data_IF_644434949296
#
_entry.id   IF_644434949296
#
_cell.length_a   1.000
_cell.length_b   1.000
_cell.length_c   1.000
_cell.angle_alpha   90.00
_cell.angle_beta   90.00
_cell.angle_gamma   90.00
#
_symmetry.space_group_name_H-M   'P 1'
#
loop_
_entity.id
_entity.type
_entity.pdbx_description
1 polymer ?
#
# COMPACT_ATOMS: atom_id res chain seq x y z
N UNK A 1 5.89 -27.44 9.56
CA UNK A 1 5.67 -26.66 8.34
C UNK A 1 7.19 -25.32 8.63
N UNK A 2 8.02 -25.37 7.41
CA UNK A 2 9.18 -24.36 7.55
C UNK A 2 8.79 -23.52 7.21
N UNK A 3 9.79 -22.24 7.63
CA UNK A 3 9.49 -20.56 6.58
C UNK A 3 9.24 -21.47 5.13
N UNK A 4 9.83 -21.73 4.25
CA UNK A 4 9.71 -21.98 2.85
C UNK A 4 8.68 -22.42 2.54
N UNK A 5 8.19 -23.94 3.29
CA UNK A 5 7.15 -24.45 2.85
C UNK A 5 5.82 -23.53 3.27
N UNK A 6 5.79 -22.43 3.96
CA UNK A 6 4.84 -22.13 4.81
C UNK A 6 4.49 -20.96 3.66
N UNK A 7 5.64 -19.84 3.20
CA UNK A 7 5.54 -19.40 1.94
C UNK A 7 4.79 -19.96 0.87
N UNK A 8 5.48 -21.08 0.38
CA UNK A 8 5.20 -22.32 -0.82
C UNK A 8 3.16 -22.28 -0.63
N UNK A 9 2.66 -22.54 0.59
CA UNK A 9 1.54 -22.43 0.63
C UNK A 9 0.97 -21.85 0.71
N UNK A 10 0.89 -20.47 0.63
CA UNK A 10 -0.11 -19.22 0.64
C UNK A 10 -0.13 -19.16 -1.20
N UNK A 11 -1.51 -18.75 -1.06
CA UNK A 11 -2.01 -19.07 -2.33
C UNK A 11 -1.88 -17.78 -3.13
N UNK A 12 -1.19 -16.25 -2.83
CA UNK A 12 -0.83 -15.30 -3.28
C UNK A 12 0.55 -15.00 -3.31
N UNK A 13 1.30 -15.94 -3.25
CA UNK A 13 2.99 -15.84 -2.84
C UNK A 13 3.91 -17.13 -3.93
N UNK A 14 2.93 -17.55 -4.92
CA UNK A 14 3.59 -18.15 -5.87
C UNK A 14 4.62 -17.85 -6.57
N UNK A 15 5.07 -16.86 -6.83
CA UNK A 15 6.42 -15.89 -7.89
C UNK A 15 7.25 -16.21 -6.88
N UNK A 16 6.94 -15.74 -5.41
CA UNK A 16 8.06 -15.84 -4.14
C UNK A 16 8.78 -17.01 -3.99
N UNK A 17 7.88 -18.19 -3.63
CA UNK A 17 7.92 -19.60 -3.24
C UNK A 17 8.87 -19.97 -4.75
N UNK A 18 8.78 -19.68 -6.18
CA UNK A 18 9.64 -20.24 -7.02
C UNK A 18 10.87 -19.59 -6.81
N UNK A 19 11.19 -18.02 -6.26
CA UNK A 19 11.91 -17.66 -6.18
C UNK A 19 12.96 -17.91 -5.18
N UNK A 20 12.65 -18.29 -3.74
CA UNK A 20 13.39 -19.04 -2.80
C UNK A 20 13.59 -20.23 -2.97
N UNK A 21 12.86 -20.93 -4.43
CA UNK A 21 13.18 -22.68 -4.20
C UNK A 21 14.25 -22.86 -5.43
N UNK A 22 14.18 -21.59 -6.67
CA UNK A 22 15.24 -22.23 -7.57
C UNK A 22 16.87 -21.50 -7.67
N UNK A 23 16.99 -20.18 -6.43
CA UNK A 23 17.85 -19.97 -5.91
C UNK A 23 18.83 -20.96 -5.07
N UNK A 24 19.73 -21.68 -6.21
CA UNK A 24 20.63 -22.74 -5.34
C UNK A 24 21.96 -22.33 -4.72
N UNK A 25 22.11 -20.93 -5.08
CA UNK A 25 23.21 -20.62 -4.18
C UNK A 25 22.98 -19.60 -3.00
N UNK A 26 24.13 -19.76 -2.46
CA UNK A 26 23.89 -18.68 -1.09
C UNK A 26 23.12 -19.55 0.03
N UNK A 27 22.35 -19.01 0.98
CA UNK A 27 22.08 -19.22 2.02
C UNK A 27 20.74 -20.24 2.33
N UNK A 28 20.32 -19.94 0.83
CA UNK A 28 19.11 -20.90 0.67
C UNK A 28 19.39 -22.14 -0.31
N UNK A 29 20.56 -22.29 -0.63
CA UNK A 29 21.56 -23.57 -1.67
C UNK A 29 20.96 -24.98 -0.21
N UNK A 30 20.80 -25.03 0.86
CA UNK A 30 21.28 -25.73 1.30
C UNK A 30 19.99 -25.99 2.72
N UNK A 31 19.14 -25.13 2.46
CA UNK A 31 17.53 -24.45 3.31
C UNK A 31 18.43 -23.54 4.15
N UNK A 32 16.97 -22.61 4.49
CA UNK A 32 17.48 -21.98 5.95
C UNK A 32 17.64 -22.91 7.20
N UNK A 33 17.95 -22.27 8.61
CA UNK A 33 18.55 -23.45 9.52
C UNK A 33 17.58 -23.58 10.30
N UNK A 34 16.97 -24.79 10.37
CA UNK A 34 15.32 -24.89 11.35
C UNK A 34 15.56 -24.24 12.66
N UNK A 35 16.33 -24.29 13.08
CA UNK A 35 16.55 -23.62 14.58
C UNK A 35 16.93 -22.10 14.86
N UNK A 36 16.76 -21.40 13.43
CA UNK A 36 16.76 -19.87 13.48
C UNK A 36 15.62 -19.65 13.14
N UNK A 37 15.22 -18.51 14.23
CA UNK A 37 13.62 -18.00 14.46
C UNK A 37 13.96 -16.58 12.74
N UNK A 38 13.20 -16.73 11.88
CA UNK A 38 12.84 -15.69 11.18
C UNK A 38 11.67 -14.67 11.22
N UNK A 39 11.57 -13.42 10.68
CA UNK A 39 11.00 -12.54 9.65
C UNK A 39 10.81 -12.50 8.33
N UNK A 40 9.85 -12.66 7.80
CA UNK A 40 9.96 -12.60 6.22
C UNK A 40 9.06 -11.92 5.49
N UNK A 41 9.42 -10.68 4.80
CA UNK A 41 8.46 -9.75 4.84
C UNK A 41 8.48 -10.79 2.72
N UNK A 42 6.72 -11.28 2.43
CA UNK A 42 7.14 -11.78 1.38
C UNK A 42 6.30 -11.16 0.59
N UNK A 43 7.09 -10.73 -0.68
CA UNK A 43 6.22 -10.04 -1.71
C UNK A 43 5.39 -10.82 -2.56
N UNK A 44 4.02 -10.48 -2.57
CA UNK A 44 2.47 -10.97 -3.24
C UNK A 44 2.96 -10.97 -4.51
N UNK A 45 1.82 -11.95 -5.54
CA UNK A 45 2.41 -11.99 -6.99
C UNK A 45 1.63 -10.90 -7.57
N UNK A 46 0.99 -9.87 -7.09
CA UNK A 46 1.03 -8.38 -7.63
C UNK A 46 2.10 -7.59 -7.69
N UNK A 47 2.57 -8.25 -6.60
CA UNK A 47 4.35 -6.81 -6.08
C UNK A 47 5.06 -7.89 -7.50
N UNK A 48 5.13 -8.76 -7.68
CA UNK A 48 5.69 -9.26 -8.94
C UNK A 48 4.95 -8.46 -10.28
N UNK A 49 3.45 -8.76 -10.45
CA UNK A 49 3.31 -7.99 -11.71
C UNK A 49 3.18 -6.48 -11.72
N UNK A 50 3.43 -5.84 -11.20
CA UNK A 50 3.69 -4.53 -10.95
C UNK A 50 5.24 -4.12 -10.99
N UNK A 51 6.28 -5.30 -10.70
CA UNK A 51 7.96 -5.34 -11.25
C UNK A 51 7.71 -5.93 -12.46
N UNK A 52 6.83 -6.56 -12.92
CA UNK A 52 7.26 -6.88 -14.48
C UNK A 52 7.53 -5.68 -15.54
N UNK A 53 6.90 -4.73 -15.47
CA UNK A 53 7.49 -3.13 -16.01
C UNK A 53 9.34 -3.15 -16.17
N UNK A 54 9.74 -3.58 -14.72
CA UNK A 54 11.06 -3.29 -14.59
C UNK A 54 12.01 -3.92 -15.94
N UNK A 55 11.75 -4.63 -16.73
CA UNK A 55 12.23 -5.07 -17.81
C UNK A 55 12.96 -3.97 -18.63
N UNK A 56 13.17 -2.95 -17.96
CA UNK A 56 14.98 -2.15 -18.43
C UNK A 56 15.98 -2.18 -17.39
N UNK A 57 15.78 -2.80 -16.36
CA UNK A 57 16.78 -2.97 -15.41
C UNK A 57 17.65 -4.86 -15.76
N UNK A 58 18.99 -4.72 -16.12
CA UNK A 58 19.85 -5.84 -16.20
C UNK A 58 20.04 -6.14 -14.71
N UNK A 59 19.28 -7.24 -13.85
CA UNK A 59 19.42 -8.02 -12.90
C UNK A 59 20.20 -8.87 -13.18
N UNK A 60 21.12 -8.77 -12.40
CA UNK A 60 22.27 -10.17 -12.18
C UNK A 60 21.83 -10.91 -11.16
N UNK A 61 22.27 -12.22 -11.19
CA UNK A 61 21.99 -13.14 -10.58
C UNK A 61 22.22 -13.19 -8.83
N UNK A 62 23.62 -12.16 -8.73
CA UNK A 62 24.16 -12.07 -7.71
C UNK A 62 23.03 -10.80 -7.02
N UNK A 63 22.63 -9.66 -7.79
CA UNK A 63 21.53 -8.89 -7.04
C UNK A 63 20.11 -9.68 -6.70
N UNK A 64 19.91 -10.42 -7.69
CA UNK A 64 18.36 -11.37 -7.65
C UNK A 64 18.98 -12.12 -6.16
N UNK A 65 20.30 -12.62 -5.89
CA UNK A 65 20.02 -12.96 -4.51
C UNK A 65 20.08 -12.12 -3.62
N UNK A 66 20.82 -11.14 -3.55
CA UNK A 66 20.60 -9.63 -2.32
C UNK A 66 19.29 -9.46 -2.14
N UNK A 67 18.62 -9.41 -3.26
CA UNK A 67 17.49 -9.24 -3.50
C UNK A 67 16.57 -9.45 -2.43
N UNK A 68 16.37 -10.71 -2.99
CA UNK A 68 16.15 -12.31 -1.88
C UNK A 68 16.18 -12.24 -0.32
N UNK A 69 17.36 -12.44 -0.01
CA UNK A 69 18.05 -12.20 0.93
C UNK A 69 17.70 -11.21 2.40
N UNK A 70 17.39 -9.36 1.26
CA UNK A 70 16.68 -8.62 1.62
C UNK A 70 15.34 -8.53 2.52
N UNK A 71 14.30 -9.68 1.91
CA UNK A 71 13.02 -9.98 2.45
C UNK A 71 13.24 -10.91 3.81
N UNK A 72 14.07 -11.68 4.05
CA UNK A 72 14.61 -11.94 4.97
C UNK A 72 15.18 -11.42 6.39
N UNK A 73 14.95 -11.94 7.59
CA UNK A 73 15.57 -11.06 8.76
C UNK A 73 15.70 -12.31 9.81
N UNK A 74 16.81 -12.72 10.34
CA UNK A 74 17.62 -13.49 11.04
C UNK A 74 17.25 -13.38 12.21
N UNK A 75 17.36 -14.18 13.52
CA UNK A 75 17.40 -14.53 15.16
C UNK A 75 15.80 -13.23 15.51
N UNK A 76 14.58 -13.18 14.41
CA UNK A 76 13.62 -11.74 14.59
C UNK A 76 12.30 -12.98 14.40
N UNK A 77 11.38 -12.83 15.66
CA UNK A 77 10.18 -13.05 15.12
C UNK A 77 9.06 -12.44 15.54
N UNK A 78 9.15 -11.30 14.97
CA UNK A 78 8.29 -9.97 14.81
C UNK A 78 6.42 -10.37 14.64
N UNK A 79 5.84 -9.94 15.31
CA UNK A 79 4.39 -10.01 15.09
C UNK A 79 4.52 -8.31 14.07
N UNK A 80 3.05 -8.62 13.39
CA UNK A 80 2.80 -6.99 13.13
C UNK A 80 2.97 -5.98 14.07
N UNK A 81 1.91 -6.45 15.18
CA UNK A 81 1.84 -5.35 16.73
C UNK A 81 3.65 -5.17 16.72
N UNK A 82 4.84 -5.98 16.92
CA UNK A 82 5.37 -6.19 17.41
C UNK A 82 7.04 -5.31 16.36
N UNK A 83 6.71 -4.91 15.01
CA UNK A 83 6.83 -3.92 14.35
C UNK A 83 6.60 -2.76 14.99
N UNK A 84 8.01 -2.07 15.46
CA UNK A 84 8.02 -0.83 15.38
C UNK A 84 8.07 -0.18 14.43
N UNK A 85 7.15 1.15 14.78
CA UNK A 85 7.59 2.11 13.93
C UNK A 85 8.47 3.11 13.57
N UNK A 86 9.29 3.41 12.61
CA UNK A 86 10.38 4.12 12.45
C UNK A 86 11.67 3.26 13.04
N UNK A 87 11.60 1.76 13.43
CA UNK A 87 12.49 0.81 13.35
C UNK A 87 13.23 0.62 12.54
N UNK A 88 14.57 0.27 12.28
CA UNK A 88 15.41 -0.67 11.16
C UNK A 88 15.74 -1.58 12.19
N UNK A 89 15.55 -2.65 10.88
CA UNK A 89 15.72 -3.98 10.82
C UNK A 89 16.99 -4.40 9.75
N UNK A 90 18.03 -5.20 10.00
CA UNK A 90 19.15 -5.60 9.36
C UNK A 90 18.92 -7.15 8.85
N UNK A 91 18.87 -7.04 7.73
CA UNK A 91 18.19 -8.11 6.61
C UNK A 91 19.28 -8.92 6.70
N UNK A 92 19.60 -10.62 6.15
CA UNK A 92 20.41 -11.16 5.72
C UNK A 92 21.02 -10.95 4.83
N UNK A 93 21.35 -10.33 4.18
CA UNK A 93 22.07 -9.39 2.93
C UNK A 93 23.25 -8.60 3.51
N UNK A 94 23.57 -9.03 4.82
CA UNK A 94 23.83 -8.54 5.52
C UNK A 94 24.70 -6.69 6.41
N UNK A 95 24.41 -6.19 5.29
CA UNK A 95 24.99 -5.05 5.58
C UNK A 95 23.28 -3.74 5.09
N UNK A 96 22.40 -4.51 4.60
CA UNK A 96 21.31 -3.51 4.23
C UNK A 96 20.12 -3.68 5.34
N UNK A 97 19.54 -2.37 5.68
CA UNK A 97 18.58 -2.23 6.23
C UNK A 97 17.39 -1.94 6.06
N UNK A 98 15.89 -2.50 6.41
CA UNK A 98 14.83 -1.94 6.25
C UNK A 98 13.71 -1.55 7.04
N UNK A 99 13.16 -0.20 6.93
CA UNK A 99 12.16 0.16 7.88
C UNK A 99 10.98 -0.07 8.32
N UNK A 100 10.42 -0.08 8.81
CA UNK A 100 9.07 -0.11 9.09
C UNK A 100 8.40 0.98 9.15
N UNK A 101 7.47 1.90 8.32
CA UNK A 101 6.89 2.85 8.38
C UNK A 101 5.33 2.70 8.51
N UNK A 102 4.93 3.56 9.03
CA UNK A 102 3.29 3.67 10.30
C UNK A 102 2.59 4.75 9.19
N UNK A 103 1.38 4.53 8.85
CA UNK A 103 0.71 5.41 8.64
C UNK A 103 -0.62 5.10 9.33
N UNK A 104 -1.17 6.22 9.79
CA UNK A 104 -2.82 6.39 10.25
C UNK A 104 -3.79 6.10 9.41
N UNK A 105 -4.93 5.24 9.36
CA UNK A 105 -5.92 5.43 8.42
C UNK A 105 -6.91 6.19 9.40
N UNK A 106 -7.81 6.87 9.61
CA UNK A 106 -8.63 7.71 10.15
C UNK A 106 -10.19 6.79 10.06
N UNK A 107 -10.78 6.13 10.84
CA UNK A 107 -12.00 5.49 10.58
C UNK A 107 -13.05 5.76 9.79
N UNK A 108 -13.37 5.52 8.28
CA UNK A 108 -14.27 6.32 7.83
C UNK A 108 -15.70 6.65 8.49
N UNK A 109 -16.17 5.60 9.39
CA UNK A 109 -16.99 5.99 9.96
C UNK A 109 -17.30 6.49 11.27
N UNK A 110 -16.94 7.24 11.51
CA UNK A 110 -17.05 8.06 13.06
C UNK A 110 -16.27 7.37 14.88
N UNK A 111 -15.95 6.50 14.40
CA UNK A 111 -15.37 5.45 15.50
C UNK A 111 -13.96 6.10 15.69
N UNK A 112 -14.00 6.05 17.02
CA UNK A 112 -11.92 6.77 17.54
C UNK A 112 -10.95 5.98 17.19
N UNK A 113 -11.80 4.68 16.96
CA UNK A 113 -11.01 3.68 16.12
C UNK A 113 -9.75 3.87 14.59
N UNK A 114 -8.70 4.50 15.29
CA UNK A 114 -7.16 4.20 14.38
C UNK A 114 -6.66 3.32 14.34
N UNK A 115 -6.91 2.90 12.86
CA UNK A 115 -6.34 1.95 12.23
C UNK A 115 -4.85 2.30 11.82
N UNK A 116 -4.08 1.43 12.23
CA UNK A 116 -2.43 1.88 11.86
C UNK A 116 -2.37 0.76 11.09
N UNK A 117 -1.59 0.82 9.23
CA UNK A 117 -1.16 0.71 8.18
C UNK A 117 0.10 1.02 8.56
N UNK A 118 1.34 -0.55 8.74
CA UNK A 118 2.38 -0.72 8.63
C UNK A 118 2.76 -0.99 7.11
N UNK A 119 3.81 -0.78 6.70
CA UNK A 119 4.72 -1.00 5.70
C UNK A 119 6.26 -1.28 5.80
N UNK A 120 6.61 -2.03 5.31
CA UNK A 120 8.11 -2.17 5.63
C UNK A 120 9.23 -2.01 3.83
N UNK A 121 9.91 -1.05 4.28
CA UNK A 121 10.61 -0.13 2.89
C UNK A 121 12.00 -0.37 3.10
N UNK A 122 12.30 -0.84 2.05
CA UNK A 122 14.12 -0.79 1.52
C UNK A 122 14.55 1.10 1.25
N UNK A 123 15.94 0.95 1.44
CA UNK A 123 16.29 2.25 0.80
C UNK A 123 15.77 2.24 -0.65
N UNK A 124 16.54 1.57 -1.45
CA UNK A 124 15.81 1.59 -2.87
C UNK A 124 14.11 1.89 -3.01
N UNK A 125 13.42 1.74 -2.45
CA UNK A 125 11.76 1.92 -2.23
C UNK A 125 11.43 3.24 -2.29
N UNK A 126 12.47 4.02 -1.12
CA UNK A 126 12.27 5.34 -1.22
C UNK A 126 12.86 6.13 -1.83
N UNK A 127 13.77 5.43 -3.06
CA UNK A 127 14.34 6.02 -4.31
C UNK A 127 13.50 6.27 -5.35
N UNK A 128 12.64 4.72 -5.41
CA UNK A 128 11.91 4.37 -6.39
C UNK A 128 10.39 4.77 -6.43
N UNK A 129 10.27 5.53 -5.41
CA UNK A 129 8.87 5.69 -4.90
C UNK A 129 7.84 4.64 -4.67
N UNK A 130 7.83 3.74 -4.30
CA UNK A 130 7.29 2.60 -3.71
C UNK A 130 7.15 2.14 -2.67
N UNK A 131 5.83 1.91 -1.99
CA UNK A 131 6.05 1.66 -0.76
C UNK A 131 5.18 0.17 0.00
N UNK A 132 5.86 -0.71 0.09
CA UNK A 132 5.54 -2.03 0.08
C UNK A 132 4.67 -1.81 1.49
N UNK A 133 3.28 -2.20 1.01
CA UNK A 133 2.09 -2.30 2.73
C UNK A 133 2.34 -3.59 2.84
N UNK A 134 2.35 -4.02 3.86
CA UNK A 134 1.96 -5.51 4.51
C UNK A 134 0.53 -5.92 4.39
N UNK A 135 -0.01 -6.59 3.46
CA UNK A 135 -1.76 -7.29 3.17
C UNK A 135 -1.80 -7.98 4.33
N UNK A 136 -1.46 -9.01 4.26
CA UNK A 136 -1.22 -10.28 5.24
C UNK A 136 -0.58 -10.45 6.29
N UNK A 137 -0.82 -10.29 7.44
CA UNK A 137 0.12 -10.12 8.80
C UNK A 137 -0.09 -11.73 9.25
N UNK A 138 1.20 -11.74 10.12
CA UNK A 138 1.31 -12.94 11.38
C UNK A 138 0.78 -14.06 10.52
N UNK A 139 1.56 -14.81 9.41
CA UNK A 139 0.91 -15.80 8.88
C UNK A 139 2.52 -16.43 10.04
N UNK A 140 1.94 -17.53 10.54
CA UNK A 140 2.89 -19.08 11.57
C UNK A 140 3.62 -19.50 10.72
N UNK A 141 5.04 -20.12 10.76
CA UNK A 141 5.83 -21.21 10.38
C UNK A 141 6.56 -21.73 11.63
N UNK A 142 7.17 -22.92 11.84
CA UNK A 142 7.31 -23.52 12.44
C UNK A 142 8.64 -22.21 13.18
N UNK A 143 9.67 -22.25 12.49
CA UNK A 143 10.72 -21.50 12.81
C UNK A 143 10.93 -19.99 12.24
N UNK A 144 9.33 -18.95 12.15
CA UNK A 144 9.25 -17.56 11.77
C UNK A 144 7.69 -17.25 11.63
N UNK A 145 7.22 -16.01 11.34
CA UNK A 145 6.82 -15.13 11.00
C UNK A 145 6.42 -14.98 9.43
N UNK A 146 5.39 -14.83 8.51
CA UNK A 146 5.30 -14.15 7.35
C UNK A 146 4.16 -13.18 7.37
N UNK A 147 4.78 -12.33 6.94
CA UNK A 147 4.23 -10.80 6.46
C UNK A 147 4.04 -10.30 4.91
N UNK A 148 3.28 -10.76 4.17
CA UNK A 148 2.73 -10.56 2.75
C UNK A 148 2.80 -8.99 2.76
N UNK A 149 3.70 -8.92 1.09
CA UNK A 149 3.35 -7.54 0.99
C UNK A 149 3.18 -7.28 -0.58
N UNK A 150 2.73 -6.49 -1.28
CA UNK A 150 2.33 -5.56 -2.01
C UNK A 150 3.17 -5.63 -2.89
N UNK A 151 4.03 -5.25 -2.88
CA UNK A 151 5.78 -4.63 -3.43
C UNK A 151 6.69 -5.01 -3.15
N UNK A 152 7.84 -4.86 -4.27
CA UNK A 152 8.85 -6.08 -4.02
C UNK A 152 10.11 -4.84 -2.91
N UNK A 153 10.35 -5.20 -1.95
CA UNK A 153 11.69 -4.52 -1.24
C UNK A 153 13.01 -4.58 -1.86
N UNK A 154 13.45 -3.12 -1.75
CA UNK A 154 14.63 -2.61 -2.67
C UNK A 154 15.55 -2.54 -2.14
N UNK A 155 17.14 -2.92 -1.67
CA UNK A 155 18.24 -2.80 -0.13
C UNK A 155 18.74 -1.64 -1.02
N UNK A 156 18.71 -1.38 -2.30
CA UNK A 156 19.23 -0.05 -2.58
C UNK A 156 18.47 0.35 -3.98
N UNK A 157 18.73 1.02 -4.85
CA UNK A 157 17.67 2.20 -6.04
C UNK A 157 18.67 1.09 -7.08
N UNK A 158 17.44 0.63 -7.86
CA UNK A 158 17.62 -0.17 -9.25
C UNK A 158 18.50 0.45 -10.16
N UNK A 159 18.48 2.00 -10.05
CA UNK A 159 19.53 2.28 -11.53
C UNK A 159 21.65 2.04 -10.70
N UNK A 160 21.35 1.70 -9.06
CA UNK A 160 22.40 1.47 -8.51
C UNK A 160 23.46 -0.01 -8.81
N UNK A 161 22.37 -0.86 -9.55
CA UNK A 161 22.70 -1.86 -9.95
C UNK A 161 23.52 -2.27 -11.20
N UNK A 162 23.49 -0.99 -11.83
CA UNK A 162 24.24 -0.99 -13.45
C UNK A 162 25.77 -1.20 -13.15
N UNK A 163 26.52 -1.01 -12.24
CA UNK A 163 27.88 -0.61 -12.02
C UNK A 163 28.65 -1.11 -10.86
N UNK A 164 28.17 -2.66 -10.74
CA UNK A 164 29.05 -3.56 -10.04
C UNK A 164 30.30 -4.43 -10.87
N UNK A 165 29.46 -4.59 -12.02
CA UNK A 165 30.34 -5.64 -13.28
C UNK A 165 31.34 -4.82 -14.10
N UNK A 166 32.23 -4.34 -13.85
CA UNK A 166 33.92 -3.82 -14.04
C UNK A 166 34.76 -4.97 -13.71
N UNK A 167 35.06 -6.33 -14.47
CA UNK A 167 36.60 -7.24 -13.56
C UNK A 167 37.34 -5.77 -13.58
N UNK A 168 38.14 -6.16 -12.92
CA UNK A 168 38.96 -5.18 -12.46
C UNK A 168 40.19 -5.95 -13.28
N UNK A 169 40.51 -6.29 -14.01
CA UNK A 169 41.67 -6.70 -15.27
C UNK A 169 42.88 -6.40 -14.52
N UNK A 170 43.66 -6.75 -13.90
CA UNK A 170 44.90 -6.76 -13.57
C UNK A 170 45.69 -6.46 -14.85
N UNK A 171 45.85 -5.33 -15.54
CA UNK A 171 46.71 -4.94 -16.58
C UNK A 171 48.14 -6.30 -16.93
N UNK A 172 48.22 -6.83 -17.46
CA UNK A 172 49.48 -7.51 -17.83
C UNK A 172 50.01 -6.88 -18.87
N UNK A 173 50.91 -5.78 -18.78
CA UNK A 173 51.81 -5.21 -19.63
C UNK A 173 52.65 -6.43 -20.23
N UNK A 174 52.11 -7.17 -21.81
CA UNK A 174 53.34 -7.68 -21.99
C UNK A 174 54.49 -6.86 -22.65
N UNK A 175 55.93 -7.35 -22.45
CA UNK A 175 56.48 -6.57 -22.85
C UNK A 175 56.63 -6.42 -24.27
N UNK A 176 56.97 -4.98 -24.93
CA UNK A 176 57.63 -4.67 -26.12
C UNK A 176 59.41 -4.46 -26.15
N UNK A 177 59.27 -6.04 -27.06
CA UNK A 177 60.83 -6.07 -27.67
C UNK A 177 61.18 -4.97 -28.34
N UNK A 178 62.72 -4.28 -28.49
CA UNK A 178 63.26 -3.78 -29.63
C UNK A 178 64.59 -3.31 -28.99
N UNK A 179 65.65 -3.46 -29.63
CA UNK A 179 66.64 -4.00 -29.09
C UNK A 179 67.22 -2.50 -29.32
N UNK A 180 68.34 -2.83 -28.47
CA UNK A 180 69.83 -1.95 -28.52
C UNK A 180 70.97 -2.69 -28.10
N UNK A 181 72.23 -2.74 -29.10
CA UNK A 181 73.30 -3.45 -28.37
C UNK A 181 74.20 -2.64 -27.70
N UNK A 182 75.02 -3.32 -26.77
CA UNK A 182 76.29 -2.87 -26.97
C UNK A 182 77.59 -3.82 -26.11
N UNK A 183 78.22 -4.34 -26.15
CA UNK A 183 79.76 -5.46 -24.97
C UNK A 183 79.78 -4.57 -23.65
N UNK A 184 80.25 -5.66 -22.84
CA UNK A 184 81.54 -5.82 -22.45
C UNK A 184 81.78 -6.36 -21.26
N UNK A 185 82.88 -7.30 -21.14
CA UNK A 185 83.19 -8.15 -20.69
C UNK A 185 83.34 -8.43 -18.80
N UNK A 186 82.97 -9.19 -17.91
CA UNK A 186 83.84 -9.98 -17.06
C UNK A 186 83.28 -10.59 -15.72
N UNK A 187 84.01 -11.84 -15.88
CA UNK A 187 83.79 -12.83 -14.54
C UNK A 187 82.97 -12.53 -13.01
N UNK A 188 83.07 -14.19 -12.99
CA UNK A 188 81.98 -14.30 -11.60
C UNK A 188 82.39 -14.15 -10.05
N UNK A 189 81.50 -13.45 -9.36
CA UNK A 189 82.33 -13.53 -7.48
C UNK A 189 81.35 -12.48 -6.89
N UNK A 190 81.35 -13.54 -5.48
CA UNK A 190 81.12 -12.66 -4.43
C UNK A 190 79.71 -12.40 -3.86
N UNK A 191 79.50 -13.10 -2.81
CA UNK A 191 78.81 -13.12 -1.31
C UNK A 191 78.40 -11.70 -0.74
N UNK A 192 77.41 -11.16 -0.78
CA UNK A 192 76.80 -11.07 1.08
C UNK A 192 75.18 -10.69 1.38
N UNK A 193 75.34 -10.23 2.35
CA UNK A 193 73.59 -10.78 2.64
C UNK A 193 72.83 -9.79 2.80
N UNK A 194 71.33 -9.75 2.63
CA UNK A 194 70.39 -8.94 2.48
C UNK A 194 69.49 -8.79 4.01
N UNK A 195 69.80 -7.39 4.72
CA UNK A 195 69.36 -6.99 5.83
C UNK A 195 68.02 -6.05 5.80
N UNK A 196 66.82 -6.31 5.83
CA UNK A 196 65.60 -5.40 5.60
C UNK A 196 64.49 -6.02 5.96
N UNK A 197 63.94 -5.74 7.19
CA UNK A 197 62.56 -4.99 7.91
C UNK A 197 61.62 -4.93 7.42
N UNK A 198 60.59 -3.66 8.28
CA UNK A 198 59.46 -4.54 8.48
C UNK A 198 58.01 -4.52 7.73
N UNK A 199 57.19 -4.90 7.74
CA UNK A 199 55.56 -5.23 7.41
C UNK A 199 55.30 -4.30 8.19
N UNK A 200 54.73 -3.17 7.15
CA UNK A 200 53.30 -1.80 7.60
C UNK A 200 52.09 -2.40 7.89
N UNK A 201 51.42 -2.46 9.04
CA UNK A 201 50.43 -2.34 9.57
C UNK A 201 49.06 -0.47 8.72
N UNK A 202 48.19 -1.46 7.63
CA UNK A 202 47.72 0.05 7.23
C UNK A 202 46.23 0.28 7.82
N UNK A 203 46.46 0.98 8.40
CA UNK A 203 45.22 1.54 8.86
C UNK A 203 44.18 2.38 8.04
N UNK A 204 43.09 2.23 7.88
CA UNK A 204 42.47 3.52 7.31
C UNK A 204 41.72 2.86 5.58
N UNK A 205 40.56 2.42 6.00
CA UNK A 205 39.58 2.48 4.75
C UNK A 205 38.88 3.82 4.20
N UNK A 206 39.94 3.47 2.95
CA UNK A 206 39.47 4.89 1.87
C UNK A 206 38.63 5.16 1.71
N UNK A 207 37.71 6.28 2.52
CA UNK A 207 36.35 6.43 1.71
C UNK A 207 36.98 7.42 0.40
N UNK A 208 36.73 6.71 -0.63
CA UNK A 208 36.70 7.27 -1.69
C UNK A 208 35.67 8.14 -2.07
N UNK A 209 36.02 9.68 -1.95
CA UNK A 209 35.34 10.67 -1.98
C UNK A 209 35.36 10.90 -3.20
N UNK A 210 34.22 10.54 -4.67
CA UNK A 210 33.67 10.51 -5.69
C UNK A 210 33.70 12.40 -5.72
N UNK A 211 34.61 12.56 -6.44
CA UNK A 211 35.24 13.79 -6.97
C UNK A 211 34.35 13.52 -8.62
N UNK A 212 32.67 14.09 -8.41
CA UNK A 212 31.95 14.49 -9.38
C UNK A 212 32.59 15.56 -10.29
N UNK A 213 32.39 14.76 -11.35
CA UNK A 213 33.49 16.16 -12.59
C UNK A 213 32.24 17.29 -12.47
N UNK A 214 32.90 18.76 -12.94
CA UNK A 214 32.26 20.02 -13.13
C UNK A 214 30.96 19.80 -14.18
N UNK A 215 30.76 19.03 -14.70
CA UNK A 215 29.83 18.92 -15.94
C UNK A 215 28.42 18.45 -15.17
N UNK A 216 28.50 17.18 -14.45
CA UNK A 216 27.92 16.34 -12.98
C UNK A 216 26.97 17.39 -12.13
N UNK A 217 28.39 18.00 -11.15
CA UNK A 217 27.47 18.99 -10.73
C UNK A 217 26.86 20.05 -10.94
N UNK A 218 26.95 20.53 -12.20
CA UNK A 218 26.10 21.50 -12.90
C UNK A 218 24.49 20.60 -13.16
N UNK A 219 25.03 19.68 -13.83
CA UNK A 219 23.47 18.72 -13.81
C UNK A 219 22.49 18.41 -13.17
N UNK A 220 23.41 18.18 -11.72
CA UNK A 220 22.92 17.85 -10.63
C UNK A 220 22.16 18.83 -10.15
N UNK A 221 22.81 20.23 -10.15
CA UNK A 221 22.60 21.62 -9.87
C UNK A 221 21.04 22.11 -10.24
N UNK A 222 21.37 21.88 -11.91
CA UNK A 222 19.66 21.99 -12.70
C UNK A 222 18.72 20.92 -12.50
N UNK A 223 19.02 19.69 -11.95
CA UNK A 223 17.79 18.89 -11.92
C UNK A 223 17.45 19.35 -10.71
N UNK A 224 18.06 19.43 -9.39
CA UNK A 224 17.54 20.15 -8.06
C UNK A 224 16.61 21.29 -8.10
N UNK A 225 17.05 21.95 -8.91
CA UNK A 225 16.12 23.28 -9.61
C UNK A 225 15.00 23.01 -10.30
N UNK A 226 14.89 22.16 -10.95
CA UNK A 226 14.06 21.56 -11.74
C UNK A 226 13.06 20.64 -10.47
N UNK A 227 13.43 20.08 -9.86
CA UNK A 227 12.95 19.12 -8.84
C UNK A 227 11.83 20.23 -7.32
N UNK A 228 12.74 21.56 -7.03
CA UNK A 228 12.23 22.16 -6.32
C UNK A 228 11.01 22.80 -7.08
N UNK A 229 11.05 23.03 -7.64
CA UNK A 229 9.94 23.81 -9.10
C UNK A 229 8.78 23.43 -8.97
N UNK A 230 9.53 21.76 -9.32
CA UNK A 230 8.17 20.60 -9.35
C UNK A 230 6.92 20.41 -7.83
N UNK A 231 8.05 20.59 -7.27
CA UNK A 231 7.33 20.07 -5.40
C UNK A 231 6.59 21.83 -5.36
N UNK A 232 7.21 22.70 -5.94
CA UNK A 232 6.34 24.14 -5.54
C UNK A 232 5.07 24.38 -6.17
N UNK A 233 4.94 23.54 -7.06
CA UNK A 233 3.56 23.57 -8.83
C UNK A 233 3.04 22.56 -7.46
N UNK A 234 3.30 21.13 -7.39
CA UNK A 234 2.30 20.47 -6.57
C UNK A 234 1.95 20.26 -5.58
N UNK A 235 2.74 21.61 -4.86
CA UNK A 235 2.36 22.02 -3.27
C UNK A 235 0.99 23.11 -3.66
N UNK A 236 1.06 24.10 -4.63
CA UNK A 236 -0.02 24.63 -4.62
C UNK A 236 -0.95 24.28 -5.22
N UNK A 237 -0.32 22.97 -5.88
CA UNK A 237 -2.12 22.26 -6.95
C UNK A 237 -2.54 21.75 -5.82
N UNK A 238 -2.17 20.75 -4.58
CA UNK A 238 -2.70 20.25 -3.62
C UNK A 238 -3.50 21.88 -2.90
N UNK A 239 -3.04 22.49 -2.49
CA UNK A 239 -3.34 23.45 -1.81
C UNK A 239 -4.98 23.75 -2.41
N UNK A 240 -5.03 24.06 -4.00
CA UNK A 240 -5.94 24.34 -4.80
C UNK A 240 -7.09 23.62 -4.29
N UNK A 241 -6.55 22.31 -4.85
CA UNK A 241 -7.84 21.34 -4.47
C UNK A 241 -8.47 21.33 -3.06
N UNK A 242 -7.65 21.52 -2.04
CA UNK A 242 -8.24 21.22 -0.84
C UNK A 242 -9.10 22.47 -0.63
N UNK A 243 -8.60 23.65 -0.79
CA UNK A 243 -10.04 24.96 -1.20
C UNK A 243 -10.70 24.53 -1.72
N UNK A 244 -10.69 24.15 -3.36
CA UNK A 244 -12.44 23.73 -4.01
C UNK A 244 -12.60 22.76 -3.71
N UNK A 245 -12.14 22.00 -2.71
CA UNK A 245 -13.25 20.61 -1.96
C UNK A 245 -13.59 21.11 -0.81
N UNK A 246 -13.38 22.03 0.21
CA UNK A 246 -13.82 23.21 1.27
C UNK A 246 -15.36 23.70 0.79
N UNK A 247 -14.85 24.23 -0.47
CA UNK A 247 -16.10 25.12 -1.35
C UNK A 247 -17.00 24.80 -1.64
N UNK A 248 -16.92 22.93 -1.96
CA UNK A 248 -17.72 21.95 -2.24
C UNK A 248 -18.61 21.20 -1.74
N UNK A 249 -17.71 21.03 -0.62
CA UNK A 249 -18.76 20.50 0.48
C UNK A 249 -19.65 21.96 1.49
N UNK A 250 -18.90 23.12 1.49
CA UNK A 250 -19.70 24.09 1.83
C UNK A 250 -21.01 24.22 0.96
N UNK A 251 -20.96 24.25 0.19
CA UNK A 251 -21.91 24.19 -1.05
C UNK A 251 -22.77 23.00 -0.81
N UNK A 252 -22.54 21.73 -1.25
CA UNK A 252 -23.34 20.62 -0.52
C UNK A 252 -24.28 20.80 0.61
N UNK A 253 -23.53 21.54 1.83
CA UNK A 253 -24.19 21.86 3.20
C UNK A 253 -25.51 22.93 2.99
N UNK A 254 -24.98 23.71 2.06
CA UNK A 254 -25.83 24.72 1.85
C UNK A 254 -27.23 24.26 1.44
N UNK A 255 -26.89 23.80 0.22
CA UNK A 255 -28.28 22.83 -0.94
C UNK A 255 -29.02 21.46 0.27
N UNK A 256 -27.83 20.80 1.48
CA UNK A 256 -28.82 20.40 2.35
C UNK A 256 -29.88 20.63 3.16
N UNK A 257 -29.62 21.90 3.86
CA UNK A 257 -30.16 22.83 4.67
C UNK A 257 -31.47 23.27 3.91
N UNK A 258 -31.24 23.47 2.61
CA UNK A 258 -32.56 24.28 1.74
C UNK A 258 -33.60 23.11 1.24
N UNK A 259 -32.50 22.02 1.37
CA UNK A 259 -33.44 21.05 1.04
C UNK A 259 -34.10 20.49 2.42
N UNK A 260 -33.94 20.49 3.40
CA UNK A 260 -34.51 20.10 4.42
C UNK A 260 -35.42 20.96 5.05
N UNK A 261 -35.56 22.55 4.55
CA UNK A 261 -36.46 23.91 4.86
C UNK A 261 -37.41 23.28 3.91
N UNK A 262 -37.06 23.05 2.46
CA UNK A 262 -38.58 22.67 1.71
C UNK A 262 -39.06 21.50 2.52
N UNK A 263 -38.70 20.54 2.50
CA UNK A 263 -39.33 19.31 3.38
C UNK A 263 -39.97 19.37 4.12
N UNK A 264 -39.51 20.47 5.59
CA UNK A 264 -40.19 20.77 6.43
C UNK A 264 -41.64 21.32 5.86
N UNK A 265 -41.26 22.61 5.06
CA UNK A 265 -42.48 23.21 4.62
C UNK A 265 -43.58 22.45 3.85
N UNK A 266 -43.03 21.15 2.68
CA UNK A 266 -43.78 20.65 2.30
C UNK A 266 -44.85 19.73 3.47
N UNK A 267 -43.92 18.94 4.45
CA UNK A 267 -44.74 18.35 5.67
C UNK A 267 -45.80 19.25 6.40
N UNK A 268 -45.61 20.17 6.62
CA UNK A 268 -46.33 21.68 7.28
C UNK A 268 -47.91 21.44 6.25
N UNK A 269 -47.05 21.64 4.94
CA UNK A 269 -48.55 22.09 4.33
C UNK A 269 -49.61 20.90 4.13
N UNK A 270 -48.69 19.48 4.08
CA UNK A 270 -49.74 18.48 4.03
C UNK A 270 -50.30 18.36 5.65
N UNK A 271 -49.85 18.82 7.03
CA UNK A 271 -50.28 18.65 7.82
C UNK A 271 -51.91 19.98 8.03
N UNK A 272 -51.21 21.18 7.57
CA UNK A 272 -52.73 21.77 7.06
C UNK A 272 -53.64 21.18 6.58
N UNK A 273 -53.33 20.98 5.26
CA UNK A 273 -54.55 19.94 4.30
C UNK A 273 -54.98 19.44 5.36
N UNK A 274 -54.47 18.42 5.85
CA UNK A 274 -55.30 17.37 6.47
C UNK A 274 -56.22 17.78 7.93
N UNK A 275 -55.81 18.62 8.52
CA UNK A 275 -56.04 19.58 9.64
C UNK A 275 -57.73 20.21 8.94
N UNK A 276 -57.83 21.03 7.88
CA UNK A 276 -58.75 21.63 6.65
C UNK A 276 -59.59 20.22 6.57
N UNK A 277 -59.20 19.51 6.10
CA UNK A 277 -60.25 18.09 5.77
C UNK A 277 -60.92 18.05 6.50
N UNK A 278 -60.06 17.60 7.95
CA UNK A 278 -61.02 17.03 9.50
C UNK A 278 -61.79 18.04 9.90
N UNK A 279 -61.64 19.26 9.88
CA UNK A 279 -63.07 20.30 10.05
C UNK A 279 -63.86 20.21 8.92
N UNK A 280 -63.43 19.82 7.65
CA UNK A 280 -64.87 19.69 7.13
C UNK A 280 -65.66 18.45 7.17
N UNK A 281 -65.34 17.39 7.39
CA UNK A 281 -65.60 16.06 7.53
C UNK A 281 -66.21 16.59 9.21
N UNK A 282 -66.12 16.81 10.21
CA UNK A 282 -66.90 17.79 11.53
C UNK A 282 -68.66 18.31 11.03
N UNK A 283 -68.92 19.43 9.86
CA UNK A 283 -69.65 20.58 9.55
C UNK A 283 -70.30 19.63 8.89
N UNK A 284 -70.50 18.40 8.44
CA UNK A 284 -71.69 17.94 7.86
C UNK A 284 -72.87 16.66 8.86
N UNK A 285 -72.30 17.47 10.20
CA UNK A 285 -73.00 16.09 10.74
C UNK A 285 -74.36 16.94 11.95
N UNK A 286 -74.81 17.76 11.16
CA UNK A 286 -76.09 18.75 11.86
C UNK A 286 -77.03 19.11 10.62
N UNK A 287 -78.04 17.99 10.67
CA UNK A 287 -79.33 18.07 10.55
C UNK A 287 -80.17 16.76 10.73
N UNK A 288 -81.53 16.91 11.01
CA UNK A 288 -82.56 15.84 10.76
C UNK A 288 -82.61 14.72 11.96
N UNK A 289 -83.17 15.47 13.46
CA UNK A 289 -83.91 14.66 13.87
C UNK A 289 -85.54 14.55 13.63
N UNK A 290 -85.75 13.73 13.23
CA UNK A 290 -87.58 12.99 13.64
C UNK A 290 -88.06 11.56 13.54
N UNK A 291 -88.29 10.90 14.52
CA UNK A 291 -89.25 10.07 15.10
C UNK A 291 -89.14 8.54 13.74
N UNK A 292 -89.20 7.54 15.42
CA UNK A 292 -90.67 6.44 15.60
C UNK A 292 -89.67 4.92 14.47
N UNK A 293 -89.50 4.00 15.34
CA UNK A 293 -89.77 3.15 15.01
C UNK A 293 -91.15 1.52 14.58
N UNK A 294 -91.11 1.40 13.66
CA UNK A 294 -91.77 -0.23 13.97
C UNK A 294 -91.82 -1.40 12.78
N UNK A 295 -91.85 -2.53 12.55
CA UNK A 295 -91.36 -3.59 11.76
C UNK A 295 -92.38 -4.30 11.18
N UNK A 296 -92.10 -4.43 9.56
CA UNK A 296 -92.30 -5.86 8.87
C UNK A 296 -91.85 -6.44 7.88
N UNK A 297 -91.62 -7.59 7.61
CA UNK A 297 -91.20 -8.40 6.60
C UNK A 297 -91.59 -8.26 5.20
N UNK A 298 -89.96 -8.74 4.28
CA UNK A 298 -90.35 -9.83 3.38
C UNK A 298 -89.62 -9.76 2.26
N UNK A 299 -88.54 -10.70 1.83
CA UNK A 299 -87.33 -11.14 1.09
C UNK A 299 -87.87 -10.71 -0.56
N UNK A 300 -87.30 -11.43 -1.54
CA UNK A 300 -85.68 -11.00 -1.75
C UNK A 300 -85.53 -9.94 -3.18
N UNK A 301 -84.42 -9.51 -3.25
CA UNK A 301 -83.85 -8.85 -4.87
C UNK A 301 -83.62 -7.59 -5.36
N UNK A 302 -82.50 -7.71 -4.92
CA UNK A 302 -81.43 -6.92 -6.48
C UNK A 302 -80.24 -6.51 -5.58
N UNK A 303 -79.55 -7.26 -6.42
CA UNK A 303 -77.42 -6.61 -6.52
C UNK A 303 -77.40 -5.50 -6.64
N UNK A 304 -76.70 -4.55 -5.81
CA UNK A 304 -75.86 -3.34 -6.27
C UNK A 304 -74.15 -3.80 -5.26
N UNK A 305 -73.73 -3.44 -6.33
CA UNK A 305 -72.05 -3.61 -5.86
C UNK A 305 -71.61 -2.35 -4.63
N UNK A 306 -71.37 -2.66 -3.59
CA UNK A 306 -70.12 -1.66 -2.83
C UNK A 306 -69.43 -1.63 -3.43
N UNK A 307 -68.58 -0.83 -4.02
CA UNK A 307 -67.25 -0.57 -4.53
C UNK A 307 -66.40 0.12 -3.33
N UNK A 308 -65.83 -0.64 -2.45
CA UNK A 308 -64.77 -0.02 -1.73
C UNK A 308 -63.83 0.94 -2.67
N UNK A 309 -64.04 2.47 -2.27
CA UNK A 309 -63.24 3.26 -3.08
C UNK A 309 -62.23 3.40 -1.77
N UNK A 310 -60.87 2.57 -1.97
CA UNK A 310 -59.60 2.76 -0.83
C UNK A 310 -59.12 4.15 -1.35
N UNK A 311 -58.59 5.14 -0.47
CA UNK A 311 -58.65 6.54 -0.88
C UNK A 311 -56.99 6.05 -1.39
N UNK A 312 -56.32 6.87 -2.41
CA UNK A 312 -55.31 7.05 -3.32
C UNK A 312 -54.35 6.80 -2.13
N UNK A 313 -54.80 8.35 -0.99
CA UNK A 313 -54.28 8.12 0.44
C UNK A 313 -53.22 7.11 0.99
N UNK A 314 -53.84 5.77 1.42
CA UNK A 314 -53.82 4.58 1.86
C UNK A 314 -52.98 3.65 1.00
N UNK A 315 -53.12 3.98 -0.58
CA UNK A 315 -51.64 3.03 -1.33
C UNK A 315 -50.88 3.68 -1.56
N UNK A 316 -50.63 5.21 -1.19
CA UNK A 316 -49.74 5.65 -1.32
C UNK A 316 -48.77 5.58 -0.10
N UNK A 317 -49.83 5.04 1.17
CA UNK A 317 -48.81 4.63 2.81
C UNK A 317 -48.22 3.83 2.64
N UNK A 318 -48.75 2.48 1.85
CA UNK A 318 -48.32 1.40 1.65
C UNK A 318 -47.26 1.57 0.80
N UNK A 319 -46.94 2.20 -0.22
CA UNK A 319 -45.75 2.34 -1.06
C UNK A 319 -44.69 3.16 -0.37
N UNK A 320 -44.68 3.73 0.31
CA UNK A 320 -43.70 4.46 1.19
C UNK A 320 -43.08 3.68 2.73
N UNK A 321 -43.74 3.00 2.80
CA UNK A 321 -43.67 1.79 4.44
C UNK A 321 -43.08 0.17 3.51
N UNK A 322 -42.79 0.31 2.01
CA UNK A 322 -42.05 -0.62 1.70
C UNK A 322 -40.68 -0.06 1.17
N UNK A 323 -40.92 0.76 0.69
CA UNK A 323 -39.10 1.34 0.46
C UNK A 323 -38.23 1.51 1.83
N UNK A 324 -39.00 1.94 2.88
CA UNK A 324 -37.91 2.28 4.53
C UNK A 324 -37.77 0.45 4.71
N UNK A 325 -38.42 -0.53 4.42
CA UNK A 325 -37.68 -2.26 4.75
C UNK A 325 -37.08 -1.96 4.08
N UNK A 326 -36.71 -1.62 2.73
CA UNK A 326 -35.89 -2.71 1.96
C UNK A 326 -34.05 -1.81 2.06
N UNK A 327 -33.73 -1.00 2.71
CA UNK A 327 -32.39 0.01 3.28
C UNK A 327 -32.04 -0.28 4.39
N UNK A 328 -32.49 -1.57 5.27
CA UNK A 328 -31.80 -1.72 6.17
C UNK A 328 -31.36 -3.37 6.37
N UNK A 329 -31.09 -3.73 5.06
CA UNK A 329 -30.37 -5.28 4.81
C UNK A 329 -28.82 -5.15 4.37
N UNK A 330 -28.41 -4.06 4.14
CA UNK A 330 -26.93 -3.75 3.08
C UNK A 330 -25.92 -2.76 3.90
N UNK A 331 -25.01 -3.40 5.31
CA UNK A 331 -23.91 -3.41 5.46
C UNK A 331 -23.84 -4.28 6.79
N UNK A 332 -23.53 -5.65 6.61
CA UNK A 332 -22.70 -6.71 7.10
C UNK A 332 -22.55 -7.50 6.15
N UNK A 333 -20.87 -7.35 5.69
CA UNK A 333 -20.06 -8.30 5.38
C UNK A 333 -18.90 -7.41 4.66
#
# INVERSE_FOLDING_TARGET
>A
MSIVEAICAMPDTTRFCAFVKDLTDGPFSSGLDPNTNYTVFAPDDQAFAIFGDASSVNITEKDANRMLEFHFYENMYLTYDELACSEKLLSMSGNDTSRTKCDTLDGTDGTDDVTIVKYQNGNGNTKHGSMPKIVTKDVLACNGIIHSINHIMFPVFLKEYKETDMPVEPSTDMPVVDDDDDDVDGEPGTKSPRKTRPVPRDEGRHLQNYKMTAEEKKEEAQLENQLRSLQKKLEKAETKRLEAEKEAEGRLTTAMEEHQEKEARNAKEVVDLAAAAAAASLSTKSDDDDLTPSPVNDEPGTKSATRKRQSVALQHLQNYKMTAEEHDSIIII
#
